data_IF_295652401131
#
_entry.id   IF_295652401131
#
_cell.length_a   1.000
_cell.length_b   1.000
_cell.length_c   1.000
_cell.angle_alpha   90.00
_cell.angle_beta   90.00
_cell.angle_gamma   90.00
#
_symmetry.space_group_name_H-M   'P 1'
#
loop_
_entity.id
_entity.type
_entity.pdbx_description
1 polymer ?
#
# COMPACT_ATOMS: atom_id res chain seq x y z
N UNK A 1 -39.26 -45.05 -21.82
CA UNK A 1 -39.02 -43.91 -22.02
C UNK A 1 -37.44 -43.67 -20.63
N UNK A 2 -36.53 -42.93 -20.94
CA UNK A 2 -35.61 -42.93 -20.14
C UNK A 2 -35.46 -41.03 -19.37
N UNK A 3 -35.73 -40.86 -18.24
CA UNK A 3 -36.19 -40.35 -17.86
C UNK A 3 -33.93 -39.50 -18.09
N UNK A 4 -33.97 -38.01 -18.66
CA UNK A 4 -32.55 -37.53 -17.99
C UNK A 4 -32.43 -36.48 -17.18
N UNK A 5 -31.83 -36.44 -16.05
CA UNK A 5 -31.74 -36.23 -14.53
C UNK A 5 -30.63 -35.04 -15.42
N UNK A 6 -30.72 -33.47 -15.28
CA UNK A 6 -29.75 -32.80 -15.51
C UNK A 6 -29.33 -32.33 -14.01
N UNK A 7 -28.41 -32.53 -13.29
CA UNK A 7 -28.26 -31.91 -12.12
C UNK A 7 -27.09 -30.50 -12.71
N UNK A 8 -27.81 -29.39 -12.58
CA UNK A 8 -27.42 -27.92 -12.37
C UNK A 8 -26.25 -27.53 -11.39
N UNK A 9 -24.80 -27.96 -11.33
CA UNK A 9 -24.08 -27.60 -10.70
C UNK A 9 -23.52 -26.08 -10.61
N UNK A 10 -24.58 -25.40 -9.62
CA UNK A 10 -24.18 -23.97 -9.48
C UNK A 10 -23.05 -23.70 -8.80
N UNK A 11 -21.98 -23.24 -9.54
CA UNK A 11 -20.92 -22.84 -8.85
C UNK A 11 -21.03 -21.75 -8.20
N UNK A 12 -20.87 -21.33 -6.48
CA UNK A 12 -21.11 -20.20 -6.03
C UNK A 12 -19.40 -20.26 -6.21
N UNK A 13 -19.25 -18.74 -6.32
CA UNK A 13 -17.93 -18.11 -6.52
C UNK A 13 -17.55 -18.06 -5.09
N UNK A 14 -17.04 -18.53 -4.37
CA UNK A 14 -16.84 -18.23 -2.73
C UNK A 14 -15.54 -16.91 -3.68
N UNK A 15 -15.91 -15.49 -3.22
CA UNK A 15 -14.64 -14.97 -3.13
C UNK A 15 -13.92 -14.96 -1.44
N UNK A 16 -12.90 -15.70 -1.33
CA UNK A 16 -12.13 -15.99 -0.37
C UNK A 16 -11.59 -14.45 0.19
N UNK A 17 -12.26 -13.97 1.02
CA UNK A 17 -11.26 -13.16 2.31
C UNK A 17 -10.39 -13.89 2.96
N UNK A 18 -9.21 -13.50 1.99
CA UNK A 18 -7.82 -13.86 2.71
C UNK A 18 -7.59 -12.86 4.23
N UNK A 19 -7.29 -13.65 4.91
CA UNK A 19 -6.61 -13.24 6.51
C UNK A 19 -6.98 -11.76 6.37
N UNK A 20 -7.12 -11.36 7.80
CA UNK A 20 -7.74 -10.13 8.56
C UNK A 20 -6.28 -10.23 9.44
N UNK A 21 -4.72 -9.44 9.25
CA UNK A 21 -4.09 -9.50 10.13
C UNK A 21 -4.32 -7.57 10.95
N UNK A 22 -4.61 -7.81 12.13
CA UNK A 22 -5.27 -6.57 13.14
C UNK A 22 -3.94 -6.38 14.04
N UNK A 23 -2.74 -4.79 14.06
CA UNK A 23 -2.42 -5.06 14.98
C UNK A 23 -3.32 -4.23 16.21
N UNK A 24 -3.32 -4.99 17.33
CA UNK A 24 -3.88 -4.30 18.62
C UNK A 24 -3.92 -2.74 19.00
N UNK A 25 -4.74 -2.51 19.74
CA UNK A 25 -4.63 -1.01 20.00
C UNK A 25 -5.23 -0.02 19.38
N UNK A 26 -5.74 -0.19 18.21
CA UNK A 26 -6.37 0.42 17.04
C UNK A 26 -8.15 0.85 17.53
N UNK A 27 -8.26 -0.21 18.43
CA UNK A 27 -9.93 -0.31 18.64
C UNK A 27 -10.76 1.12 19.14
N UNK A 28 -11.67 1.74 18.54
CA UNK A 28 -12.09 2.53 19.42
C UNK A 28 -11.16 4.13 18.65
N UNK A 29 -10.24 4.01 17.72
CA UNK A 29 -9.51 5.40 17.16
C UNK A 29 -10.62 5.97 15.69
N UNK A 30 -10.69 7.03 16.03
CA UNK A 30 -11.25 7.80 14.56
C UNK A 30 -10.22 6.91 13.32
N UNK A 31 -11.64 6.87 12.47
CA UNK A 31 -10.81 6.23 11.20
C UNK A 31 -11.42 7.74 10.23
N UNK A 32 -9.83 7.47 9.31
CA UNK A 32 -9.82 8.50 8.12
C UNK A 32 -9.34 7.75 7.06
N UNK A 33 -10.55 8.03 5.53
CA UNK A 33 -9.15 7.33 4.42
C UNK A 33 -8.69 8.50 4.14
N UNK A 34 -7.69 7.78 3.43
CA UNK A 34 -6.49 9.07 2.20
C UNK A 34 -6.24 8.47 1.27
N UNK A 35 -7.09 9.71 0.29
CA UNK A 35 -6.97 9.40 -1.10
C UNK A 35 -5.70 9.68 -1.80
N UNK A 36 -4.86 8.76 -2.48
CA UNK A 36 -3.93 8.66 -2.70
C UNK A 36 -3.96 8.87 -4.10
N UNK A 37 -2.50 9.72 -4.39
CA UNK A 37 -2.90 10.42 -5.58
C UNK A 37 -1.24 10.22 -6.24
N UNK A 38 -1.07 10.44 -7.88
CA UNK A 38 0.32 9.70 -7.97
C UNK A 38 1.26 10.74 -8.21
N UNK A 39 2.92 10.33 -8.04
CA UNK A 39 3.80 11.32 -8.28
C UNK A 39 3.74 12.20 -9.20
N UNK A 40 4.64 13.60 -9.27
CA UNK A 40 5.14 13.97 -7.86
C UNK A 40 4.08 14.08 -6.61
N UNK A 41 3.24 14.17 -6.41
CA UNK A 41 2.12 15.42 -5.70
C UNK A 41 2.09 13.81 -4.86
N UNK A 42 1.29 14.36 -3.78
CA UNK A 42 1.32 14.31 -2.28
C UNK A 42 -0.06 14.01 -1.72
N UNK A 43 -0.43 13.48 -1.40
CA UNK A 43 -2.11 13.51 -0.59
C UNK A 43 -1.47 14.58 0.16
N UNK A 44 -3.36 15.02 0.34
CA UNK A 44 -3.66 16.32 1.24
C UNK A 44 -3.61 16.01 2.72
N UNK A 45 -2.73 16.22 3.21
CA UNK A 45 -2.08 16.36 4.49
C UNK A 45 -2.15 17.56 5.42
N UNK A 46 -1.62 17.22 6.47
CA UNK A 46 -1.40 18.54 7.57
C UNK A 46 -0.01 18.02 8.35
N UNK A 47 0.49 19.63 8.03
CA UNK A 47 2.31 19.39 8.56
C UNK A 47 1.89 18.74 10.01
N UNK A 48 1.30 19.69 11.24
CA UNK A 48 1.16 19.11 12.56
C UNK A 48 -0.14 18.51 12.75
N UNK A 49 0.29 17.25 13.45
CA UNK A 49 -1.21 16.42 13.86
C UNK A 49 -2.40 17.24 14.59
N UNK A 50 -3.58 17.09 14.08
CA UNK A 50 -4.55 17.77 14.44
C UNK A 50 -5.16 16.21 15.65
N UNK A 51 -5.24 16.52 16.70
CA UNK A 51 -5.82 15.60 17.84
C UNK A 51 -4.75 14.50 17.95
N UNK A 52 -5.03 13.26 18.74
CA UNK A 52 -4.74 11.91 19.02
C UNK A 52 -4.12 11.27 17.46
N UNK A 53 -3.26 9.75 17.92
CA UNK A 53 -3.49 9.10 16.48
C UNK A 53 -5.19 8.65 16.22
N UNK A 54 -4.96 8.18 15.41
CA UNK A 54 -6.40 7.60 14.18
C UNK A 54 -5.98 6.30 13.13
N UNK A 55 -6.81 5.71 12.50
CA UNK A 55 -6.72 4.69 11.58
C UNK A 55 -6.68 5.29 10.37
N UNK A 56 -5.83 5.43 9.33
CA UNK A 56 -5.46 6.19 8.14
C UNK A 56 -5.91 4.87 7.30
N UNK A 57 -7.15 4.55 6.63
CA UNK A 57 -7.16 3.47 5.65
C UNK A 57 -6.97 4.34 4.37
N UNK A 58 -6.16 3.30 3.61
CA UNK A 58 -5.76 3.34 2.06
C UNK A 58 -6.11 2.14 1.36
N UNK A 59 -6.20 2.08 0.08
CA UNK A 59 -6.44 0.82 -1.17
C UNK A 59 -5.44 1.47 -2.15
N UNK A 60 -4.26 -0.14 -2.13
CA UNK A 60 -3.79 0.06 -3.49
C UNK A 60 -4.29 -1.17 -4.10
N UNK A 61 -3.96 -1.04 -5.65
CA UNK A 61 -4.68 -1.83 -6.07
C UNK A 61 -3.33 -2.40 -7.50
N UNK A 62 -2.87 -3.42 -7.31
CA UNK A 62 -1.60 -3.87 -8.29
C UNK A 62 -2.10 -3.92 -9.60
N UNK A 63 -1.66 -3.48 -10.65
CA UNK A 63 -1.65 -3.20 -11.87
C UNK A 63 -0.73 -3.60 -13.14
N UNK A 64 -0.96 -4.73 -13.25
CA UNK A 64 0.36 -5.02 -14.30
C UNK A 64 -0.06 -4.68 -15.65
N UNK A 65 0.64 -3.97 -16.69
CA UNK A 65 0.07 -3.14 -17.56
C UNK A 65 1.47 -2.47 -18.29
N UNK A 66 1.45 -2.83 -19.48
CA UNK A 66 2.29 -1.68 -20.38
C UNK A 66 2.47 -0.32 -20.65
N UNK A 67 3.50 0.13 -20.11
CA UNK A 67 4.29 1.52 -19.49
C UNK A 67 5.18 2.23 -20.72
N UNK A 68 4.79 3.34 -21.16
CA UNK A 68 5.65 4.18 -21.91
C UNK A 68 6.83 4.86 -20.99
N UNK A 69 8.00 4.57 -21.28
CA UNK A 69 9.25 5.18 -20.03
C UNK A 69 9.73 5.73 -21.11
N UNK A 70 9.91 5.96 -22.39
CA UNK A 70 10.34 7.09 -23.21
C UNK A 70 9.92 7.03 -24.81
N UNK A 71 9.86 7.98 -25.50
CA UNK A 71 9.28 8.27 -26.98
C UNK A 71 8.89 6.90 -27.49
N UNK A 72 9.90 5.87 -27.86
CA UNK A 72 9.76 4.64 -28.26
C UNK A 72 10.02 3.79 -27.60
N UNK A 73 9.69 3.91 -26.35
CA UNK A 73 10.06 2.60 -24.92
C UNK A 73 9.26 2.26 -24.19
N UNK A 74 8.77 1.42 -24.50
CA UNK A 74 7.72 0.37 -23.54
C UNK A 74 7.97 -0.90 -22.58
N UNK A 75 7.49 -0.53 -21.68
CA UNK A 75 8.30 -1.88 -20.75
C UNK A 75 6.60 -2.05 -20.03
N UNK A 76 6.99 -3.60 -19.74
CA UNK A 76 5.78 -4.13 -19.08
C UNK A 76 6.60 -4.26 -17.53
N UNK A 77 5.21 -3.11 -17.29
CA UNK A 77 5.45 -2.79 -15.46
C UNK A 77 4.78 -3.29 -14.22
N UNK A 78 5.05 -3.55 -13.24
CA UNK A 78 3.97 -4.10 -12.20
C UNK A 78 4.10 -2.35 -11.21
N UNK A 79 2.75 -2.00 -10.76
CA UNK A 79 2.86 -0.97 -10.26
C UNK A 79 1.71 -0.95 -8.92
N UNK A 80 1.74 -0.15 -7.94
CA UNK A 80 0.94 0.26 -6.82
C UNK A 80 -0.15 1.41 -7.65
N UNK A 81 -0.94 1.27 -7.40
CA UNK A 81 -2.36 2.46 -8.13
C UNK A 81 -1.54 2.97 -9.66
N UNK A 82 -0.99 2.22 -10.70
CA UNK A 82 -0.56 2.60 -11.83
C UNK A 82 0.27 3.55 -12.35
N UNK A 83 0.92 3.45 -11.35
CA UNK A 83 2.11 4.77 -11.28
C UNK A 83 3.43 4.19 -11.19
N UNK A 84 4.67 4.66 -11.57
CA UNK A 84 5.89 4.34 -10.88
C UNK A 84 7.17 5.69 -10.86
N UNK A 85 7.23 5.61 -9.51
CA UNK A 85 6.84 4.76 -8.10
C UNK A 85 5.18 5.23 -7.69
N UNK A 86 4.76 3.82 -6.90
CA UNK A 86 3.65 4.10 -6.66
C UNK A 86 3.72 5.36 -5.38
N UNK A 87 2.37 5.34 -5.35
CA UNK A 87 1.69 6.48 -5.00
C UNK A 87 2.51 6.65 -3.46
N UNK A 88 3.17 8.19 -2.50
CA UNK A 88 3.34 8.47 -1.27
C UNK A 88 2.05 8.09 -0.60
N UNK A 89 2.43 7.62 0.58
CA UNK A 89 1.30 7.49 1.71
C UNK A 89 2.05 8.67 2.97
N UNK A 90 0.91 9.37 3.45
CA UNK A 90 1.84 10.22 4.25
C UNK A 90 0.25 9.65 6.06
N UNK A 91 1.41 9.97 6.78
CA UNK A 91 0.58 9.62 8.18
C UNK A 91 1.49 9.66 9.38
N UNK A 92 1.01 10.31 10.67
CA UNK A 92 1.73 10.88 11.59
C UNK A 92 2.01 9.99 12.22
N UNK A 93 3.33 10.21 13.38
CA UNK A 93 3.83 8.80 14.36
C UNK A 93 3.14 8.70 15.29
N UNK A 94 2.64 7.59 15.79
CA UNK A 94 1.86 6.79 15.87
C UNK A 94 0.22 6.48 15.39
N UNK A 95 0.10 7.15 14.48
CA UNK A 95 -1.12 6.28 13.23
C UNK A 95 -1.18 5.35 13.22
N UNK A 96 -2.30 4.52 12.96
CA UNK A 96 -1.97 2.99 12.38
C UNK A 96 -2.70 3.07 10.96
N UNK A 97 -1.76 2.72 10.02
CA UNK A 97 -2.38 2.17 8.75
C UNK A 97 -3.13 1.11 8.57
N UNK A 98 -4.41 1.11 8.04
CA UNK A 98 -5.23 0.34 7.91
C UNK A 98 -5.16 0.14 6.02
N UNK A 99 -3.81 -0.76 5.49
CA UNK A 99 -3.98 -1.19 4.22
C UNK A 99 -5.24 -1.98 4.04
N UNK A 100 -5.48 -1.81 2.43
CA UNK A 100 -6.54 -2.76 1.71
C UNK A 100 -4.95 -3.06 0.32
N UNK A 101 -4.62 -3.97 0.35
CA UNK A 101 -4.29 -4.66 -0.82
C UNK A 101 -5.31 -5.53 -1.77
N UNK A 102 -5.21 -4.94 -2.75
CA UNK A 102 -6.15 -5.64 -4.08
C UNK A 102 -5.20 -6.08 -4.82
N UNK A 103 -5.40 -7.42 -5.60
CA UNK A 103 -4.78 -8.02 -6.69
C UNK A 103 -5.88 -8.11 -7.96
N UNK A 104 -6.12 -7.84 -8.53
CA UNK A 104 -7.48 -8.17 -9.84
C UNK A 104 -7.06 -9.19 -10.40
N UNK A 105 -8.06 -10.00 -10.66
CA UNK A 105 -8.09 -11.46 -11.45
C UNK A 105 -7.45 -11.12 -12.75
N UNK A 106 -7.24 -9.99 -13.38
CA UNK A 106 -6.68 -9.56 -14.51
C UNK A 106 -4.85 -10.24 -14.61
N UNK A 107 -4.61 -9.58 -13.23
CA UNK A 107 -2.98 -10.10 -12.98
C UNK A 107 -2.54 -11.40 -13.22
N UNK A 108 -1.14 -12.02 -13.14
CA UNK A 108 -0.86 -12.91 -13.45
C UNK A 108 0.02 -13.71 -12.06
N UNK A 109 0.54 -12.40 -11.44
CA UNK A 109 1.09 -13.05 -10.39
C UNK A 109 0.62 -12.91 -8.79
N UNK A 110 1.19 -13.78 -7.91
CA UNK A 110 1.03 -13.38 -6.47
C UNK A 110 2.11 -12.19 -6.49
N UNK A 111 1.41 -11.07 -5.66
CA UNK A 111 1.95 -10.21 -5.16
C UNK A 111 1.50 -9.97 -3.83
N UNK A 112 3.03 -9.18 -2.97
CA UNK A 112 2.24 -9.07 -1.42
C UNK A 112 2.87 -7.05 -1.25
N UNK A 113 3.44 -6.77 -0.38
CA UNK A 113 3.53 -5.16 0.59
C UNK A 113 4.61 -5.83 1.52
N UNK A 114 5.73 -4.94 1.70
CA UNK A 114 6.82 -5.15 2.56
C UNK A 114 6.93 -3.52 2.76
N UNK A 115 6.57 -3.26 3.65
CA UNK A 115 6.50 -1.71 4.34
C UNK A 115 8.16 -1.58 5.76
N UNK A 116 8.94 -0.90 4.92
CA UNK A 116 9.87 -0.66 6.20
C UNK A 116 9.78 0.53 7.18
N UNK A 117 8.49 1.08 7.44
CA UNK A 117 8.13 1.80 8.55
C UNK A 117 7.02 0.75 9.59
N UNK A 118 7.41 -0.64 9.23
CA UNK A 118 6.68 -1.63 10.03
C UNK A 118 7.91 -2.38 10.62
N UNK A 119 7.40 -2.64 12.10
CA UNK A 119 8.46 -4.33 12.10
C UNK A 119 7.53 -5.38 12.38
N UNK A 120 8.48 -6.27 12.46
CA UNK A 120 8.00 -7.28 12.22
C UNK A 120 7.47 -8.39 10.85
N UNK A 121 7.46 -9.32 11.10
CA UNK A 121 6.61 -10.04 9.56
C UNK A 121 7.22 -10.01 8.10
N UNK A 122 8.39 -9.42 7.98
CA UNK A 122 9.10 -8.31 6.88
C UNK A 122 8.11 -7.24 6.47
N UNK A 123 7.98 -6.21 7.68
CA UNK A 123 7.30 -5.27 7.28
C UNK A 123 5.90 -5.66 6.50
N UNK A 124 5.16 -6.34 6.91
CA UNK A 124 4.35 -7.56 6.81
C UNK A 124 4.17 -7.94 4.85
N UNK A 125 5.04 -8.11 4.71
CA UNK A 125 5.22 -9.22 3.44
C UNK A 125 5.15 -10.67 3.54
N UNK A 126 4.53 -11.11 4.77
CA UNK A 126 4.20 -12.29 4.74
C UNK A 126 2.71 -12.66 5.10
N UNK A 127 2.34 -11.38 5.97
CA UNK A 127 0.99 -11.47 6.16
C UNK A 127 -0.03 -11.20 4.66
N UNK A 128 0.56 -10.43 3.75
CA UNK A 128 -0.14 -9.71 2.37
C UNK A 128 -0.28 -10.48 1.36
N UNK A 129 0.29 -11.38 1.43
CA UNK A 129 0.35 -12.27 0.14
C UNK A 129 -1.31 -11.93 -0.73
N UNK A 130 -1.09 -11.94 -2.04
CA UNK A 130 -2.72 -12.12 -2.47
C UNK A 130 -1.94 -12.30 -4.08
N UNK A 131 -2.91 -13.76 -4.12
CA UNK A 131 -2.94 -13.98 -5.77
C UNK A 131 -3.92 -13.12 -6.56
N UNK A 132 -3.84 -13.39 -7.67
CA UNK A 132 -4.84 -13.17 -8.51
C UNK A 132 -6.29 -12.90 -8.07
N UNK A 133 -7.16 -11.83 -8.32
CA UNK A 133 -8.94 -12.05 -7.66
C UNK A 133 -8.81 -11.94 -6.41
N UNK A 134 -7.37 -11.84 -5.49
CA UNK A 134 -7.63 -11.66 -4.06
C UNK A 134 -7.45 -10.64 -2.99
N UNK A 135 -7.67 -10.02 -2.43
CA UNK A 135 -7.27 -8.53 -1.50
C UNK A 135 -7.24 -9.13 0.34
N UNK A 136 -6.21 -8.82 0.55
CA UNK A 136 -6.13 -8.79 2.45
C UNK A 136 -5.54 -6.89 2.85
N UNK A 137 -6.53 -7.47 4.07
CA UNK A 137 -6.43 -5.91 5.19
C UNK A 137 -5.09 -6.37 5.89
N UNK A 138 -4.56 -5.32 5.93
CA UNK A 138 -3.27 -5.34 7.34
C UNK A 138 -2.86 -3.74 7.58
N UNK A 139 -2.81 -4.40 9.11
CA UNK A 139 -2.63 -3.15 9.76
C UNK A 139 -1.85 -3.00 10.37
N UNK A 140 -0.82 -2.03 10.54
CA UNK A 140 0.30 -1.69 11.58
C UNK A 140 0.10 -0.39 12.01
N UNK A 141 1.05 0.13 13.36
CA UNK A 141 1.41 1.20 14.18
C UNK A 141 2.48 2.06 13.35
N UNK A 142 2.26 3.21 12.58
CA UNK A 142 3.92 3.70 11.81
C UNK A 142 4.42 4.46 13.77
N UNK A 143 5.42 4.00 14.24
CA UNK A 143 6.19 4.52 15.29
C UNK A 143 6.90 5.63 15.31
N UNK A 144 8.12 5.26 13.84
CA UNK A 144 9.58 6.22 13.67
C UNK A 144 8.85 7.31 12.51
N UNK A 145 9.30 8.61 12.81
CA UNK A 145 9.16 9.87 11.89
C UNK A 145 10.31 9.23 11.04
N UNK A 146 10.08 9.63 9.53
CA UNK A 146 10.70 9.61 8.65
C UNK A 146 10.14 9.39 7.12
N UNK A 147 10.98 8.99 6.37
CA UNK A 147 10.59 8.42 4.99
C UNK A 147 11.05 7.50 4.48
N UNK A 148 10.42 6.11 4.42
CA UNK A 148 10.29 5.02 4.21
C UNK A 148 9.67 4.14 2.84
N UNK A 149 10.72 3.44 2.61
CA UNK A 149 10.05 2.69 0.87
C UNK A 149 9.09 1.35 1.61
N UNK A 150 8.00 1.17 0.61
CA UNK A 150 7.56 0.35 0.55
C UNK A 150 7.45 -0.42 -0.34
N UNK A 151 7.69 -1.77 -0.73
CA UNK A 151 7.42 -2.50 -1.87
C UNK A 151 7.07 -4.06 -1.97
N UNK A 152 6.60 -4.41 -3.46
CA UNK A 152 6.21 -6.22 -3.74
C UNK A 152 7.78 -6.79 -3.15
N UNK A 153 7.19 -7.73 -2.25
CA UNK A 153 8.46 -8.38 -1.93
C UNK A 153 7.65 -10.30 -1.51
N UNK A 154 7.40 -10.67 -2.56
CA UNK A 154 6.96 -12.27 -2.72
C UNK A 154 7.32 -13.83 -2.20
N UNK A 155 8.62 -13.10 -2.66
CA UNK A 155 9.61 -14.57 -2.06
C UNK A 155 11.45 -14.27 -2.89
N UNK A 156 12.59 -14.47 -2.34
CA UNK A 156 13.84 -15.25 -2.76
C UNK A 156 14.44 -13.83 -3.94
N UNK A 157 13.70 -14.82 -5.51
CA UNK A 157 14.65 -13.81 -6.52
C UNK A 157 13.39 -12.99 -6.96
N UNK A 158 12.29 -13.32 -6.98
CA UNK A 158 10.89 -12.60 -7.37
C UNK A 158 11.19 -11.19 -7.20
N UNK A 159 11.67 -10.94 -5.56
CA UNK A 159 11.70 -9.49 -4.86
C UNK A 159 12.17 -8.83 -5.95
N UNK A 160 13.79 -9.00 -6.61
CA UNK A 160 14.72 -7.52 -7.26
C UNK A 160 13.23 -7.45 -8.88
N UNK A 161 13.09 -8.67 -9.18
CA UNK A 161 11.91 -8.64 -10.61
C UNK A 161 10.67 -7.39 -10.38
N UNK A 162 10.33 -8.13 -9.43
CA UNK A 162 9.24 -6.86 -8.45
C UNK A 162 9.02 -5.57 -8.31
N UNK A 163 10.64 -5.28 -7.73
CA UNK A 163 10.73 -3.62 -7.25
C UNK A 163 11.58 -3.23 -8.57
N UNK A 164 12.34 -3.33 -9.81
CA UNK A 164 12.90 -3.16 -11.05
C UNK A 164 11.82 -3.10 -11.83
N UNK A 165 10.46 -3.97 -11.72
CA UNK A 165 9.34 -3.59 -12.63
C UNK A 165 8.34 -2.47 -12.36
N UNK A 166 8.81 -1.97 -11.05
CA UNK A 166 7.62 -0.85 -10.75
C UNK A 166 7.03 -0.59 -9.58
N UNK A 167 7.12 -2.06 -8.52
CA UNK A 167 6.54 -2.32 -7.89
C UNK A 167 7.50 -1.97 -6.28
N UNK A 168 7.44 -0.57 -5.97
CA UNK A 168 8.28 0.23 -4.98
C UNK A 168 7.17 1.64 -4.96
N UNK A 169 7.42 2.12 -3.31
CA UNK A 169 6.73 3.24 -3.23
C UNK A 169 7.20 3.59 -2.14
N UNK A 170 6.43 4.87 -1.57
CA UNK A 170 7.16 5.89 0.18
C UNK A 170 6.19 6.17 0.97
N UNK A 171 6.73 5.68 2.20
CA UNK A 171 5.39 6.34 3.26
C UNK A 171 6.29 7.39 4.53
N UNK A 172 5.50 8.59 4.12
CA UNK A 172 5.87 9.98 5.08
C UNK A 172 5.10 9.69 6.41
N UNK A 173 5.98 9.09 7.73
CA UNK A 173 5.40 9.06 8.90
C UNK A 173 6.23 10.90 9.49
N UNK A 174 5.75 11.86 9.61
CA UNK A 174 5.54 13.28 10.29
C UNK A 174 5.60 12.74 11.57
N UNK A 175 6.69 13.84 11.95
CA UNK A 175 6.24 13.69 13.84
C UNK A 175 5.20 14.38 13.95
N UNK A 176 4.33 14.30 14.96
CA UNK A 176 3.07 14.67 15.56
C UNK A 176 2.88 16.36 15.73
N UNK A 177 4.11 17.01 16.38
CA UNK A 177 4.36 18.14 16.64
C UNK A 177 5.26 19.03 15.29
N UNK A 178 5.17 18.53 13.97
CA UNK A 178 5.89 18.86 13.06
C UNK A 178 7.38 18.75 12.87
N UNK A 179 8.19 19.11 11.35
CA UNK A 179 9.44 18.81 11.11
C UNK A 179 9.82 20.06 11.75
N UNK A 180 10.96 20.00 12.55
CA UNK A 180 11.63 21.19 13.57
C UNK A 180 12.95 20.87 12.72
N UNK A 181 13.65 22.12 12.75
CA UNK A 181 15.10 22.42 12.11
C UNK A 181 16.49 21.67 13.41
N UNK A 182 17.28 21.94 13.37
CA UNK A 182 18.60 21.65 14.37
C UNK A 182 18.14 22.35 15.63
N UNK A 183 17.42 23.45 15.37
CA UNK A 183 17.68 24.71 16.60
C UNK A 183 15.92 24.48 17.72
N UNK A 184 15.11 23.37 16.76
CA UNK A 184 13.55 22.28 17.76
C UNK A 184 13.27 23.39 16.81
N UNK A 185 13.15 24.37 16.01
CA UNK A 185 11.68 25.83 16.00
C UNK A 185 11.37 24.94 14.44
N UNK A 186 10.27 25.02 14.68
CA UNK A 186 8.79 24.53 13.55
C UNK A 186 9.28 24.71 11.98
N UNK A 187 9.00 23.78 11.17
CA UNK A 187 9.27 24.04 9.46
C UNK A 187 8.02 24.06 9.35
N UNK A 188 7.87 24.97 8.12
CA UNK A 188 6.75 25.41 7.53
C UNK A 188 7.09 24.74 5.69
N UNK A 189 6.58 23.87 5.18
CA UNK A 189 6.44 24.30 3.69
C UNK A 189 5.30 24.32 3.04
N UNK A 190 5.29 25.19 2.14
CA UNK A 190 4.45 25.59 1.03
C UNK A 190 3.68 24.26 0.26
N UNK A 191 5.09 23.44 -0.62
CA UNK A 191 5.09 22.67 -1.48
C UNK A 191 5.45 21.31 -0.72
N UNK A 192 5.28 20.11 -0.99
CA UNK A 192 6.18 19.08 -0.88
C UNK A 192 5.75 18.14 -2.38
N UNK A 193 6.79 17.31 -3.12
CA UNK A 193 7.19 16.72 -4.49
C UNK A 193 7.09 15.07 -3.73
N UNK A 194 6.91 14.05 -4.58
CA UNK A 194 7.71 13.20 -4.60
C UNK A 194 8.56 12.77 -5.79
N UNK A 195 9.74 12.42 -5.44
CA UNK A 195 10.42 12.01 -6.72
C UNK A 195 11.24 11.06 -6.52
N UNK A 196 10.76 9.69 -7.50
CA UNK A 196 11.72 8.31 -7.13
C UNK A 196 12.74 8.07 -8.54
N UNK A 197 13.63 7.62 -8.17
CA UNK A 197 14.58 7.58 -9.52
C UNK A 197 14.39 5.86 -9.58
#
# INVERSE_FOLDING_TARGET
MKKTIIISMCLTFIMGIASISLAAGADGLPRVTQELVAPPFLPKHDQVAKGGPKVVQIRLVVDQKEMQVAPDAWVQAMTFNGSVPGPMIVVHQNDYVELTLVNPSTNTFLHNIDFHASSGALGGGELTKVGPGQEVVFRFKATKPGVFVYHCAPGSTMIPYHVVSGMNGAIMVLPRDGLKDEKGKLVKYDKAYYIGE
#
